data_IF_940831304827
#
_entry.id   IF_940831304827
#
_cell.length_a   1.000
_cell.length_b   1.000
_cell.length_c   1.000
_cell.angle_alpha   90.00
_cell.angle_beta   90.00
_cell.angle_gamma   90.00
#
_symmetry.space_group_name_H-M   'P 1'
#
loop_
_entity.id
_entity.type
_entity.pdbx_description
1 polymer ?
#
# COMPACT_ATOMS: atom_id res chain seq x y z
N UNK A 1 14.90 -16.32 64.59
CA UNK A 1 15.59 -15.63 64.15
C UNK A 1 16.17 -15.41 62.97
N UNK A 2 16.34 -16.56 62.60
CA UNK A 2 16.99 -16.91 60.97
C UNK A 2 15.70 -17.14 60.04
N UNK A 3 14.68 -16.82 59.99
CA UNK A 3 13.67 -16.47 59.36
C UNK A 3 13.82 -15.05 58.90
N UNK A 4 14.02 -14.57 59.74
CA UNK A 4 13.73 -12.93 60.15
C UNK A 4 15.48 -11.95 59.16
N UNK A 5 16.28 -12.83 59.48
CA UNK A 5 17.59 -12.84 58.63
C UNK A 5 17.41 -13.08 57.06
N UNK A 6 16.78 -14.33 56.82
CA UNK A 6 16.59 -14.86 55.50
C UNK A 6 15.64 -13.93 54.45
N UNK A 7 14.45 -13.12 55.60
CA UNK A 7 13.79 -12.18 54.46
C UNK A 7 14.43 -10.89 54.27
N UNK A 8 15.23 -10.77 54.87
CA UNK A 8 16.12 -9.19 54.86
C UNK A 8 16.92 -9.39 53.74
N UNK A 9 17.70 -10.54 53.94
CA UNK A 9 18.85 -10.66 52.47
C UNK A 9 17.87 -10.97 51.36
N UNK A 10 16.75 -11.61 51.41
CA UNK A 10 15.59 -11.22 50.27
C UNK A 10 15.34 -9.75 49.66
N UNK A 11 14.96 -8.80 50.26
CA UNK A 11 14.72 -8.08 50.37
C UNK A 11 16.17 -6.86 49.73
N UNK A 12 17.04 -6.98 50.48
CA UNK A 12 18.94 -6.16 50.18
C UNK A 12 18.81 -6.75 48.77
N UNK A 13 18.67 -8.22 48.34
CA UNK A 13 18.87 -8.23 46.97
C UNK A 13 17.99 -8.08 45.91
N UNK A 14 16.73 -7.83 46.27
CA UNK A 14 15.52 -7.06 45.48
C UNK A 14 15.71 -5.26 45.38
N UNK A 15 16.31 -4.87 46.11
CA UNK A 15 16.81 -3.66 46.23
C UNK A 15 18.12 -3.45 45.10
N UNK A 16 18.98 -4.19 44.93
CA UNK A 16 20.24 -3.90 44.80
C UNK A 16 19.71 -4.50 43.11
N UNK A 17 18.59 -5.74 42.58
CA UNK A 17 18.60 -6.22 41.38
C UNK A 17 17.55 -4.75 40.49
N UNK A 18 16.81 -4.03 41.34
CA UNK A 18 16.04 -2.82 41.13
C UNK A 18 16.73 -1.62 40.84
N UNK A 19 18.26 -1.69 41.62
CA UNK A 19 19.05 -0.20 41.56
C UNK A 19 19.98 -0.47 40.00
N UNK A 20 20.37 -2.35 39.90
CA UNK A 20 21.12 -2.84 38.52
C UNK A 20 20.06 -2.07 37.50
N UNK A 21 18.63 -2.61 37.66
CA UNK A 21 17.89 -2.36 36.36
C UNK A 21 17.50 -0.58 36.19
N UNK A 22 17.57 0.13 37.19
CA UNK A 22 17.61 1.46 37.11
C UNK A 22 18.51 2.14 36.65
N UNK A 23 19.57 1.90 36.74
CA UNK A 23 21.23 2.53 36.42
C UNK A 23 21.55 1.81 34.68
N UNK A 24 21.30 0.30 34.56
CA UNK A 24 20.39 -0.16 33.18
C UNK A 24 19.92 0.64 32.26
N UNK A 25 18.82 0.80 32.61
CA UNK A 25 17.72 1.39 31.81
C UNK A 25 17.91 3.14 31.68
N UNK A 26 19.36 3.80 32.38
CA UNK A 26 19.55 5.18 31.71
C UNK A 26 20.24 5.41 30.66
N UNK A 27 20.21 4.23 30.07
CA UNK A 27 21.02 4.39 28.57
C UNK A 27 20.16 4.45 27.56
N UNK A 28 18.95 3.57 27.98
CA UNK A 28 17.57 3.72 27.40
C UNK A 28 17.22 4.69 27.12
N UNK A 29 16.72 5.08 26.23
CA UNK A 29 16.35 6.17 25.81
C UNK A 29 14.55 6.02 26.16
N UNK A 30 13.90 7.11 26.87
CA UNK A 30 12.64 7.22 27.08
C UNK A 30 11.20 6.64 26.35
N UNK A 31 11.45 6.23 25.20
CA UNK A 31 10.83 6.45 24.37
C UNK A 31 10.80 4.44 23.79
N UNK A 32 11.07 3.63 24.80
CA UNK A 32 11.21 2.37 24.83
C UNK A 32 9.73 1.35 25.23
N UNK A 33 9.20 0.47 24.76
CA UNK A 33 9.78 0.21 23.91
C UNK A 33 9.06 0.47 22.40
N UNK A 34 10.34 0.39 21.57
CA UNK A 34 10.50 1.93 20.45
C UNK A 34 9.93 0.49 19.29
N UNK A 35 8.66 0.26 18.93
CA UNK A 35 8.07 -0.90 17.97
C UNK A 35 8.21 -0.85 17.05
N UNK A 36 8.55 0.40 16.95
CA UNK A 36 8.90 0.73 14.91
C UNK A 36 10.08 2.04 15.19
N UNK A 37 11.37 2.31 14.72
CA UNK A 37 12.26 3.21 14.44
C UNK A 37 12.65 2.92 13.12
N UNK A 38 11.94 4.40 12.44
CA UNK A 38 12.56 5.01 10.80
C UNK A 38 13.64 6.16 11.39
N UNK A 39 14.96 5.47 10.84
CA UNK A 39 16.14 6.20 11.16
C UNK A 39 16.70 7.40 10.42
N UNK A 40 16.03 6.88 9.24
CA UNK A 40 15.90 7.45 7.89
C UNK A 40 14.91 7.58 7.07
N UNK A 41 14.13 8.20 6.26
CA UNK A 41 13.64 8.59 5.20
C UNK A 41 13.90 7.14 4.19
N UNK A 42 13.39 6.09 3.78
CA UNK A 42 14.03 5.12 2.49
C UNK A 42 13.78 5.96 1.46
N UNK A 43 13.26 7.35 1.31
CA UNK A 43 13.40 7.93 0.03
C UNK A 43 14.54 9.38 -0.03
N UNK A 44 15.24 9.32 1.03
CA UNK A 44 15.62 10.71 1.19
C UNK A 44 16.36 10.99 0.02
N UNK A 45 17.27 9.74 -0.56
CA UNK A 45 18.36 10.72 -1.94
C UNK A 45 17.16 10.65 -2.93
N UNK A 46 15.81 10.69 -3.10
CA UNK A 46 15.18 11.09 -4.17
C UNK A 46 14.14 12.29 -3.87
N UNK A 47 14.60 13.15 -3.09
CA UNK A 47 13.08 14.11 -2.91
C UNK A 47 13.04 15.24 -3.40
N UNK A 48 14.28 15.45 -4.42
CA UNK A 48 14.36 16.48 -5.52
C UNK A 48 13.35 15.91 -6.58
N UNK A 49 12.45 14.74 -6.39
CA UNK A 49 11.77 14.10 -7.89
C UNK A 49 9.96 14.28 -7.12
N UNK A 50 9.15 14.29 -7.62
CA UNK A 50 7.65 14.57 -7.04
C UNK A 50 7.52 13.04 -6.83
N UNK A 51 7.13 13.08 -5.33
CA UNK A 51 5.91 12.10 -4.75
C UNK A 51 6.09 11.02 -5.42
N UNK A 52 5.37 10.29 -6.35
CA UNK A 52 4.62 9.31 -7.14
C UNK A 52 6.11 8.85 -7.78
N UNK A 53 6.79 9.51 -8.50
CA UNK A 53 7.85 9.03 -8.90
C UNK A 53 9.00 8.80 -8.02
N UNK A 54 9.32 9.37 -7.03
CA UNK A 54 9.92 8.94 -5.84
C UNK A 54 10.00 7.72 -5.33
N UNK A 55 8.60 7.33 -4.85
CA UNK A 55 7.90 6.09 -4.28
C UNK A 55 7.97 5.17 -5.89
N UNK A 56 7.90 5.26 -6.90
CA UNK A 56 8.04 4.44 -8.44
C UNK A 56 9.52 3.58 -8.09
N UNK A 57 10.26 4.54 -8.20
CA UNK A 57 11.98 4.52 -7.96
C UNK A 57 12.57 3.81 -7.23
N UNK A 58 11.56 4.54 -5.74
CA UNK A 58 12.26 3.59 -4.57
C UNK A 58 11.86 2.21 -4.28
N UNK A 59 10.65 1.61 -4.75
CA UNK A 59 10.17 0.28 -5.00
C UNK A 59 11.45 -0.38 -6.20
N UNK A 60 11.28 0.03 -7.16
CA UNK A 60 12.35 -0.56 -8.04
C UNK A 60 13.97 -1.15 -7.10
N UNK A 61 14.41 -0.09 -6.75
CA UNK A 61 16.04 -0.08 -5.83
C UNK A 61 15.63 -1.01 -4.64
N UNK A 62 14.58 -0.88 -3.57
CA UNK A 62 14.62 -1.50 -2.25
C UNK A 62 13.43 -2.81 -2.40
N UNK A 63 12.60 -2.60 -3.69
CA UNK A 63 11.65 -3.86 -3.61
C UNK A 63 10.10 -3.53 -2.73
N UNK A 64 10.47 -2.39 -1.86
CA UNK A 64 8.95 -1.74 -1.00
C UNK A 64 8.52 -1.14 -1.67
N UNK A 65 7.10 -2.19 -1.31
CA UNK A 65 5.64 -1.12 -2.31
C UNK A 65 5.44 0.28 -1.47
N UNK A 66 5.88 1.22 -2.03
CA UNK A 66 5.57 2.49 -1.52
C UNK A 66 3.67 3.04 -0.66
N UNK A 67 3.04 1.80 -0.99
CA UNK A 67 1.41 2.17 -1.15
C UNK A 67 0.98 1.01 -0.51
N UNK A 68 -0.10 0.94 0.36
CA UNK A 68 -0.64 -0.10 1.37
C UNK A 68 -1.58 -0.66 0.05
N UNK A 69 -1.63 -1.94 0.16
CA UNK A 69 -2.22 -3.06 -0.44
C UNK A 69 -4.25 -2.23 -0.77
N UNK A 70 -5.00 -2.45 -1.90
CA UNK A 70 -6.23 -1.97 -1.61
C UNK A 70 -6.83 -2.50 -0.33
N UNK A 71 -7.05 -3.68 -0.27
CA UNK A 71 -7.67 -4.18 0.92
C UNK A 71 -7.86 -3.72 2.42
N UNK A 72 -6.05 -3.41 2.57
CA UNK A 72 -5.92 -2.60 3.75
C UNK A 72 -6.46 -1.18 3.98
N UNK A 73 -6.51 -0.45 2.84
CA UNK A 73 -7.20 1.21 2.27
C UNK A 73 -8.55 0.81 2.25
N UNK A 74 -9.45 -0.11 2.59
CA UNK A 74 -10.72 -0.72 2.23
C UNK A 74 -10.92 -0.85 3.92
N UNK A 75 -10.12 -1.62 4.68
CA UNK A 75 -10.27 -2.05 5.90
C UNK A 75 -10.29 -0.66 6.66
N UNK A 76 -9.30 0.60 6.70
CA UNK A 76 -9.46 1.40 7.25
C UNK A 76 -10.36 2.33 7.13
N UNK A 77 -11.39 2.38 5.69
CA UNK A 77 -12.41 2.84 5.44
C UNK A 77 -13.37 2.52 6.27
N UNK A 78 -13.70 1.03 6.79
CA UNK A 78 -14.74 0.40 7.22
C UNK A 78 -14.02 0.39 8.99
N UNK A 79 -13.59 0.55 9.00
CA UNK A 79 -12.84 1.03 10.49
C UNK A 79 -12.88 2.71 11.15
N UNK A 80 -13.39 3.52 9.99
CA UNK A 80 -13.39 5.00 9.90
C UNK A 80 -12.22 5.64 10.09
N UNK A 81 -11.25 5.16 10.19
CA UNK A 81 -9.53 6.00 9.85
C UNK A 81 -9.53 6.21 8.63
N UNK A 82 -10.26 5.91 7.62
CA UNK A 82 -10.42 6.85 6.25
C UNK A 82 -11.95 6.82 6.45
N UNK A 83 -12.69 7.81 5.97
CA UNK A 83 -13.95 8.60 5.90
C UNK A 83 -14.42 8.68 4.83
N UNK A 84 -15.77 8.34 4.39
CA UNK A 84 -16.15 8.98 3.14
C UNK A 84 -15.91 10.02 2.72
N UNK A 85 -16.08 10.88 3.47
CA UNK A 85 -15.75 12.82 3.07
C UNK A 85 -14.02 12.38 2.44
N UNK A 86 -13.29 12.14 3.15
CA UNK A 86 -11.91 11.90 2.37
C UNK A 86 -11.94 11.38 0.96
N UNK A 87 -12.65 9.92 0.92
CA UNK A 87 -12.53 9.64 -0.33
C UNK A 87 -13.29 10.95 -1.71
N UNK A 88 -14.47 11.59 -1.24
CA UNK A 88 -15.25 12.59 -1.94
C UNK A 88 -14.15 13.48 -2.22
N UNK A 89 -13.24 13.91 -1.30
CA UNK A 89 -12.17 15.32 -1.29
C UNK A 89 -10.80 14.64 -2.01
N UNK A 90 -10.95 13.52 -2.59
CA UNK A 90 -10.03 12.78 -3.23
C UNK A 90 -9.87 12.63 -5.15
N UNK A 91 -11.81 12.28 -4.38
CA UNK A 91 -11.79 12.05 -6.25
C UNK A 91 -12.21 13.39 -6.79
N UNK A 92 -12.85 14.50 -5.77
CA UNK A 92 -13.30 15.94 -6.74
C UNK A 92 -12.65 16.39 -7.94
N UNK A 93 -11.22 16.22 -7.94
CA UNK A 93 -10.50 16.97 -8.95
C UNK A 93 -10.55 15.75 -10.22
N UNK A 94 -10.71 14.64 -10.27
CA UNK A 94 -10.36 13.12 -10.57
C UNK A 94 -12.08 13.42 -11.81
N UNK A 95 -13.25 13.24 -11.05
CA UNK A 95 -14.44 12.89 -11.78
C UNK A 95 -14.93 14.07 -12.87
N UNK A 96 -15.04 13.74 -14.03
CA UNK A 96 -15.58 14.06 -15.50
C UNK A 96 -17.00 14.25 -15.23
N UNK A 97 -17.67 15.12 -16.23
CA UNK A 97 -19.09 14.99 -16.27
C UNK A 97 -19.57 13.88 -17.40
N UNK A 98 -19.72 12.27 -16.53
CA UNK A 98 -20.02 11.47 -17.81
C UNK A 98 -20.61 10.74 -16.70
N UNK A 99 -21.82 10.58 -17.36
CA UNK A 99 -23.55 9.51 -16.42
C UNK A 99 -23.74 8.46 -17.43
N UNK A 100 -24.03 7.17 -16.57
CA UNK A 100 -24.89 6.29 -18.01
C UNK A 100 -25.98 6.17 -17.18
N UNK A 101 -27.21 5.72 -17.84
CA UNK A 101 -28.08 4.83 -16.71
C UNK A 101 -27.91 3.31 -16.90
N UNK A 102 -27.61 2.90 -15.71
CA UNK A 102 -28.42 1.16 -15.94
C UNK A 102 -29.64 0.99 -15.20
N UNK A 103 -30.60 0.29 -16.17
CA UNK A 103 -31.70 0.27 -15.65
C UNK A 103 -32.46 1.25 -15.42
N UNK A 104 -33.03 1.31 -14.02
CA UNK A 104 -33.65 2.85 -13.75
C UNK A 104 -32.57 3.33 -13.02
N UNK A 105 -31.16 3.18 -12.77
CA UNK A 105 -30.12 4.41 -11.82
C UNK A 105 -29.25 4.83 -12.81
N UNK A 106 -29.59 6.30 -12.75
CA UNK A 106 -28.55 6.74 -13.16
C UNK A 106 -27.18 6.73 -12.32
N UNK A 107 -25.86 6.26 -13.08
CA UNK A 107 -24.53 6.07 -11.96
C UNK A 107 -24.03 7.48 -13.01
N UNK A 108 -22.84 8.00 -12.03
CA UNK A 108 -21.91 8.70 -12.54
C UNK A 108 -20.53 8.25 -12.78
N UNK A 109 -19.89 9.22 -13.04
CA UNK A 109 -18.51 8.64 -13.53
C UNK A 109 -17.66 8.73 -11.76
N UNK A 110 -17.85 9.64 -11.06
CA UNK A 110 -17.72 9.38 -9.62
C UNK A 110 -17.99 8.72 -8.91
N UNK A 111 -19.26 8.05 -8.99
CA UNK A 111 -19.77 6.59 -8.56
C UNK A 111 -19.16 5.51 -8.29
N UNK A 112 -18.53 5.81 -9.97
CA UNK A 112 -17.44 4.58 -10.26
C UNK A 112 -16.48 4.62 -9.53
N UNK A 113 -15.90 5.24 -9.70
CA UNK A 113 -14.33 5.80 -9.02
C UNK A 113 -14.68 5.52 -7.70
N UNK A 114 -15.97 5.99 -6.90
CA UNK A 114 -15.98 5.61 -5.49
C UNK A 114 -16.00 4.32 -4.99
N UNK A 115 -16.77 3.42 -6.23
CA UNK A 115 -17.59 2.16 -5.53
C UNK A 115 -15.85 0.80 -5.95
N UNK A 116 -14.96 2.06 -6.82
CA UNK A 116 -13.57 0.78 -7.14
C UNK A 116 -12.66 1.12 -6.11
N UNK A 117 -12.62 2.29 -5.41
CA UNK A 117 -11.93 2.56 -4.35
C UNK A 117 -12.54 2.07 -2.86
N UNK A 118 -13.85 2.32 -2.59
CA UNK A 118 -14.28 1.42 -1.26
C UNK A 118 -14.97 0.17 -1.63
N UNK A 119 -15.18 -0.68 -2.51
CA UNK A 119 -15.47 -1.77 -2.76
C UNK A 119 -14.69 -2.95 -3.54
N UNK A 120 -14.02 -2.30 -4.46
CA UNK A 120 -12.82 -2.65 -5.12
C UNK A 120 -13.32 -3.56 -6.16
N UNK A 121 -14.00 -3.10 -7.08
CA UNK A 121 -14.75 -3.39 -8.16
C UNK A 121 -14.08 -3.66 -9.29
N UNK A 122 -12.95 -3.10 -9.49
CA UNK A 122 -11.48 -3.19 -10.46
C UNK A 122 -10.77 -4.06 -10.06
N UNK A 123 -10.93 -4.86 -9.24
CA UNK A 123 -10.01 -5.60 -8.48
C UNK A 123 -10.34 -7.21 -9.16
N UNK A 124 -9.28 -7.86 -9.76
CA UNK A 124 -10.02 -9.13 -10.56
C UNK A 124 -9.61 -10.02 -9.06
N UNK A 125 -11.02 -10.59 -8.96
CA UNK A 125 -10.35 -12.09 -7.87
C UNK A 125 -10.02 -13.04 -9.04
N UNK A 126 -8.60 -13.20 -8.91
CA UNK A 126 -8.31 -14.50 -9.62
C UNK A 126 -7.93 -15.64 -8.68
N UNK A 127 -8.86 -16.11 -8.39
CA UNK A 127 -8.81 -18.19 -7.80
C UNK A 127 -8.05 -18.95 -8.16
N UNK A 128 -6.78 -19.56 -7.98
CA UNK A 128 -5.58 -20.66 -8.66
C UNK A 128 -6.46 -21.33 -9.77
N UNK A 129 -7.39 -21.68 -9.65
CA UNK A 129 -8.15 -22.44 -10.19
C UNK A 129 -9.44 -22.17 -11.67
N UNK A 130 -9.15 -20.56 -11.60
CA UNK A 130 -10.21 -20.14 -12.42
C UNK A 130 -9.95 -20.21 -13.54
N UNK A 131 -8.98 -20.82 -14.24
CA UNK A 131 -8.41 -20.65 -15.82
C UNK A 131 -8.70 -21.89 -16.19
N UNK A 132 -8.95 -23.06 -14.98
CA UNK A 132 -8.52 -24.44 -15.24
C UNK A 132 -9.82 -25.46 -15.22
N UNK A 133 -11.60 -24.31 -15.00
CA UNK A 133 -12.60 -24.81 -15.40
C UNK A 133 -13.37 -23.97 -15.88
N UNK A 134 -13.98 -23.92 -17.17
CA UNK A 134 -15.40 -24.01 -17.81
C UNK A 134 -16.00 -22.86 -17.40
N UNK A 135 -16.01 -21.68 -17.47
CA UNK A 135 -16.82 -20.40 -17.03
C UNK A 135 -18.14 -20.46 -18.05
N UNK A 136 -18.94 -21.21 -17.15
CA UNK A 136 -20.40 -20.95 -18.61
C UNK A 136 -20.58 -19.31 -18.99
N UNK A 137 -19.79 -18.34 -18.52
CA UNK A 137 -20.07 -17.01 -18.67
C UNK A 137 -18.83 -16.53 -20.18
N UNK A 138 -18.25 -17.64 -20.46
CA UNK A 138 -16.79 -17.36 -21.16
C UNK A 138 -17.32 -16.61 -22.37
N UNK A 139 -18.37 -16.95 -22.77
CA UNK A 139 -19.05 -16.12 -24.17
C UNK A 139 -19.83 -15.21 -23.73
N UNK A 140 -20.13 -14.79 -22.71
CA UNK A 140 -20.78 -13.59 -22.73
C UNK A 140 -19.77 -12.32 -22.04
N UNK A 141 -18.55 -12.74 -22.06
CA UNK A 141 -17.37 -12.08 -21.35
C UNK A 141 -16.79 -11.53 -22.45
N UNK A 142 -16.55 -12.67 -23.65
CA UNK A 142 -15.99 -12.30 -24.87
C UNK A 142 -16.47 -11.35 -25.93
N UNK A 143 -18.21 -11.92 -26.16
CA UNK A 143 -18.92 -10.78 -26.33
C UNK A 143 -18.66 -9.50 -25.80
N UNK A 144 -18.58 -9.09 -24.46
CA UNK A 144 -18.94 -8.16 -24.05
C UNK A 144 -17.23 -7.39 -24.09
N UNK A 145 -16.68 -8.13 -24.23
CA UNK A 145 -15.11 -7.62 -24.04
C UNK A 145 -14.66 -7.15 -25.83
N UNK A 146 -15.64 -7.81 -26.59
CA UNK A 146 -15.13 -7.36 -28.52
C UNK A 146 -16.11 -6.24 -28.38
N UNK A 147 -17.22 -5.59 -28.10
CA UNK A 147 -17.96 -4.69 -28.07
C UNK A 147 -17.54 -3.37 -27.14
N UNK A 148 -16.75 -4.07 -26.38
CA UNK A 148 -15.59 -2.65 -25.43
C UNK A 148 -14.24 -2.16 -26.10
N UNK A 149 -14.17 -3.26 -27.02
CA UNK A 149 -12.59 -2.71 -27.84
C UNK A 149 -12.44 -1.57 -28.21
N UNK A 150 -13.52 -1.56 -29.08
CA UNK A 150 -13.83 0.41 -29.69
C UNK A 150 -13.72 1.41 -28.68
N UNK A 151 -13.82 1.09 -27.90
CA UNK A 151 -13.92 2.21 -26.49
C UNK A 151 -12.61 2.52 -25.77
N UNK A 152 -12.02 1.26 -25.73
CA UNK A 152 -11.02 1.13 -24.88
C UNK A 152 -9.67 2.29 -25.12
N UNK A 153 -9.30 2.94 -24.68
CA UNK A 153 -8.12 3.70 -24.99
C UNK A 153 -6.90 2.94 -25.35
N UNK A 154 -6.63 2.14 -24.71
CA UNK A 154 -5.61 0.93 -24.89
C UNK A 154 -6.09 -0.43 -25.49
N UNK A 155 -6.12 -0.42 -26.64
CA UNK A 155 -6.48 -1.67 -27.14
C UNK A 155 -5.23 -3.36 -27.15
N UNK A 156 -3.86 -3.01 -27.05
CA UNK A 156 -3.23 -3.70 -27.67
C UNK A 156 -2.30 -3.27 -25.81
N UNK A 157 -2.87 -4.72 -25.03
CA UNK A 157 -1.21 -5.08 -24.16
C UNK A 157 -0.33 -5.35 -24.59
N UNK A 158 0.17 -5.81 -25.74
CA UNK A 158 1.54 -6.21 -26.23
C UNK A 158 2.18 -5.20 -26.54
N UNK A 159 1.40 -3.57 -26.92
CA UNK A 159 2.21 -2.49 -27.30
C UNK A 159 2.36 -1.51 -26.08
N UNK A 160 1.25 -1.95 -25.26
CA UNK A 160 1.76 -1.85 -23.21
C UNK A 160 2.92 -2.27 -22.55
N UNK A 161 2.92 -3.50 -22.99
CA UNK A 161 4.44 -4.25 -22.46
C UNK A 161 5.47 -3.69 -23.18
N UNK A 162 5.38 -3.99 -24.90
CA UNK A 162 6.55 -3.03 -25.21
C UNK A 162 7.00 -1.21 -24.58
N UNK A 163 5.78 -0.79 -24.67
CA UNK A 163 6.27 0.85 -24.22
C UNK A 163 6.46 0.63 -22.58
N UNK A 164 6.29 -0.14 -21.73
CA UNK A 164 6.92 -0.30 -20.61
C UNK A 164 8.34 -0.73 -20.80
N UNK A 165 8.50 -2.23 -21.39
CA UNK A 165 10.02 -2.75 -21.83
C UNK A 165 10.58 -1.49 -22.68
N UNK A 166 10.39 -0.41 -23.29
CA UNK A 166 11.11 0.31 -24.35
C UNK A 166 11.27 1.39 -23.15
N UNK A 167 10.53 1.42 -22.38
CA UNK A 167 10.42 2.65 -20.79
C UNK A 167 11.45 2.32 -20.50
N UNK A 168 11.68 1.05 -19.71
CA UNK A 168 12.23 0.38 -18.91
C UNK A 168 14.06 0.35 -19.75
N UNK A 169 13.99 -0.05 -20.58
CA UNK A 169 15.29 0.29 -21.64
C UNK A 169 15.62 1.29 -22.02
N UNK A 170 15.05 2.61 -22.64
CA UNK A 170 15.16 3.72 -21.99
C UNK A 170 16.20 4.78 -21.33
N UNK A 171 15.54 3.68 -19.92
CA UNK A 171 15.89 4.13 -18.26
C UNK A 171 17.45 3.75 -18.38
N UNK A 172 17.95 2.56 -18.67
CA UNK A 172 19.17 2.18 -18.55
C UNK A 172 20.08 2.70 -19.10
N UNK A 173 21.19 2.84 -18.04
CA UNK A 173 22.08 3.70 -18.31
C UNK A 173 22.29 5.23 -18.15
N UNK A 174 21.39 5.78 -18.00
CA UNK A 174 20.76 7.19 -17.99
C UNK A 174 20.16 8.13 -17.22
N UNK A 175 19.80 6.88 -15.80
CA UNK A 175 19.31 7.22 -14.64
C UNK A 175 20.21 6.85 -13.28
N UNK A 176 20.16 7.12 -12.39
CA UNK A 176 20.50 6.85 -11.27
C UNK A 176 20.69 5.41 -10.79
N UNK A 177 21.76 4.73 -10.92
CA UNK A 177 21.80 3.30 -10.37
C UNK A 177 21.78 3.09 -8.91
N UNK A 178 21.82 2.07 -8.28
CA UNK A 178 21.99 1.69 -6.87
C UNK A 178 22.84 1.93 -6.21
N UNK A 179 24.19 2.20 -7.14
CA UNK A 179 24.78 2.89 -6.83
C UNK A 179 25.27 4.48 -6.23
N UNK A 180 24.46 5.38 -7.15
CA UNK A 180 24.19 6.19 -6.39
C UNK A 180 23.09 7.07 -5.81
N UNK A 181 22.31 5.27 -5.09
CA UNK A 181 21.13 5.78 -4.36
C UNK A 181 22.01 5.45 -2.73
N UNK A 182 23.00 4.77 -2.42
CA UNK A 182 23.72 4.67 -1.72
C UNK A 182 25.11 5.22 -1.37
#
# INVERSE_FOLDING_TARGET
>A
MEQIERAADIESRRMELRGVVRLAGEVIAQYWPMRTFVHHNPLHSLEYLPFEETVRRGKQFMGGNGYLPGPVYRGYLKSGRIRSRHLDDALKPLVHDKHLVIGSRPVSHGDVLRACLAEGLCTPIVEPLDDQLPDPSNDLIDRLADRLESVLIFPDLRQRIHAIVEGDEAALGRWLTLSHWC
#
